data_IF_945830760903
#
_entry.id   IF_945830760903
#
_cell.length_a   1.000
_cell.length_b   1.000
_cell.length_c   1.000
_cell.angle_alpha   90.00
_cell.angle_beta   90.00
_cell.angle_gamma   90.00
#
_symmetry.space_group_name_H-M   'P 1'
#
loop_
_entity.id
_entity.type
_entity.pdbx_description
1 polymer ?
#
# COMPACT_ATOMS: atom_id res chain seq x y z
N UNK A 1 -5.06 -10.01 1.58
CA UNK A 1 -5.68 -10.84 0.89
C UNK A 1 -5.80 -11.05 -1.00
N UNK A 2 -6.02 -9.58 -1.11
CA UNK A 2 -6.41 -9.64 -2.45
C UNK A 2 -5.27 -10.42 -3.28
N UNK A 3 -4.41 -10.06 -3.40
CA UNK A 3 -2.69 -10.61 -4.72
C UNK A 3 -3.49 -12.04 -4.18
N UNK A 4 -3.59 -12.73 -3.17
CA UNK A 4 -3.86 -14.34 -2.74
C UNK A 4 -5.04 -15.04 -2.85
N UNK A 5 -6.42 -14.30 -3.43
CA UNK A 5 -7.49 -14.75 -2.79
C UNK A 5 -8.33 -15.63 -3.85
N UNK A 6 -7.88 -16.05 -5.12
CA UNK A 6 -7.91 -17.24 -5.59
C UNK A 6 -6.98 -18.15 -6.11
N UNK A 7 -5.60 -17.93 -5.20
CA UNK A 7 -4.74 -19.42 -4.96
C UNK A 7 -4.25 -19.46 -3.95
N UNK A 8 -4.95 -19.60 -2.91
CA UNK A 8 -5.10 -19.81 -1.44
C UNK A 8 -5.96 -20.34 -0.93
N UNK A 9 -5.64 -21.50 -0.13
CA UNK A 9 -6.48 -22.20 0.61
C UNK A 9 -6.87 -21.63 2.23
N UNK A 10 -7.97 -22.09 2.67
CA UNK A 10 -8.31 -21.29 4.27
C UNK A 10 -7.21 -20.99 4.91
N UNK A 11 -6.57 -22.39 5.50
CA UNK A 11 -5.18 -21.91 6.05
C UNK A 11 -3.91 -20.98 5.77
N UNK A 12 -3.48 -20.98 4.13
CA UNK A 12 -3.07 -19.76 3.72
C UNK A 12 -3.81 -18.19 4.38
N UNK A 13 -4.83 -18.58 3.48
CA UNK A 13 -5.57 -17.34 4.15
C UNK A 13 -5.76 -16.45 5.31
N UNK A 14 -5.46 -17.20 6.23
CA UNK A 14 -5.65 -17.09 7.52
C UNK A 14 -4.25 -16.87 8.17
N UNK A 15 -2.80 -17.24 7.91
CA UNK A 15 -1.68 -16.99 7.74
C UNK A 15 -1.59 -15.29 7.21
N UNK A 16 -1.69 -15.13 5.92
CA UNK A 16 -1.70 -13.74 5.53
C UNK A 16 -2.40 -12.87 5.95
N UNK A 17 -3.83 -13.37 6.72
CA UNK A 17 -4.47 -12.06 7.52
C UNK A 17 -3.60 -11.92 8.70
N UNK A 18 -3.62 -12.62 9.27
CA UNK A 18 -2.67 -12.47 10.76
C UNK A 18 -1.46 -11.33 10.52
N UNK A 19 -1.11 -11.98 9.65
CA UNK A 19 0.61 -11.52 9.05
C UNK A 19 0.46 -10.09 8.36
N UNK A 20 -0.42 -9.53 7.70
CA UNK A 20 -0.65 -8.31 7.04
C UNK A 20 -1.14 -7.54 7.97
N UNK A 21 -2.00 -8.23 9.14
CA UNK A 21 -2.18 -7.15 10.25
C UNK A 21 -1.15 -6.70 11.05
N UNK A 22 0.06 -7.47 11.42
CA UNK A 22 1.08 -7.00 12.15
C UNK A 22 1.96 -6.74 11.38
N UNK A 23 2.22 -6.60 10.77
CA UNK A 23 2.95 -5.57 9.23
C UNK A 23 2.25 -4.08 8.97
N UNK A 24 0.72 -4.36 8.70
CA UNK A 24 0.64 -2.50 8.76
C UNK A 24 0.69 -1.82 9.63
N UNK A 25 -0.24 -3.02 11.44
CA UNK A 25 0.18 -2.02 12.38
C UNK A 25 1.76 -1.28 12.64
N UNK A 26 3.08 -2.21 12.75
CA UNK A 26 3.98 -1.86 12.51
C UNK A 26 4.00 -0.48 11.57
N UNK A 27 4.08 -0.98 10.35
CA UNK A 27 4.39 0.28 9.48
C UNK A 27 3.78 1.58 9.94
N UNK A 28 1.92 1.28 10.58
CA UNK A 28 1.58 2.98 10.25
C UNK A 28 2.24 2.90 12.01
N UNK A 29 2.35 2.44 13.13
CA UNK A 29 2.60 2.89 14.38
C UNK A 29 4.02 3.37 14.64
N UNK A 30 5.19 2.80 13.96
CA UNK A 30 6.56 2.30 13.72
C UNK A 30 6.87 3.05 12.76
N UNK A 31 7.20 2.88 11.54
CA UNK A 31 7.85 2.52 10.33
C UNK A 31 7.65 4.41 10.30
N UNK A 32 6.28 4.92 10.34
CA UNK A 32 5.71 6.34 9.62
C UNK A 32 6.38 6.75 10.44
N UNK A 33 6.17 6.99 11.72
CA UNK A 33 7.58 7.79 13.04
C UNK A 33 8.95 7.66 12.73
N UNK A 34 9.29 6.77 12.45
CA UNK A 34 10.34 6.65 12.03
C UNK A 34 11.30 7.07 11.00
N UNK A 35 10.37 7.18 10.31
CA UNK A 35 10.63 7.94 8.87
C UNK A 35 10.29 9.35 8.81
N UNK A 36 9.26 9.61 9.35
CA UNK A 36 9.07 11.02 9.28
C UNK A 36 8.24 11.52 8.58
N UNK A 37 7.22 10.34 7.76
CA UNK A 37 6.73 11.34 6.24
C UNK A 37 5.73 11.14 6.69
N UNK A 38 4.49 12.36 6.09
CA UNK A 38 3.12 12.77 6.34
C UNK A 38 2.66 11.64 5.38
N UNK A 39 2.33 10.80 5.93
CA UNK A 39 0.75 10.24 4.62
C UNK A 39 -0.46 9.95 5.61
N UNK A 40 -1.14 11.27 5.59
CA UNK A 40 -2.68 11.65 6.60
C UNK A 40 -3.02 10.60 6.65
N UNK A 41 -3.20 9.80 5.87
CA UNK A 41 -4.31 8.20 5.82
C UNK A 41 -4.01 7.14 6.28
N UNK A 42 -2.71 7.50 6.72
CA UNK A 42 -2.10 5.79 6.05
C UNK A 42 -2.02 5.03 5.19
N UNK A 43 -1.85 5.24 3.73
CA UNK A 43 -2.46 4.75 2.29
C UNK A 43 -0.71 3.96 2.11
N UNK A 44 0.21 4.50 2.66
CA UNK A 44 1.08 3.49 2.52
C UNK A 44 1.26 2.37 3.38
N UNK A 45 1.45 2.52 4.73
CA UNK A 45 1.31 1.55 5.35
C UNK A 45 0.12 0.39 5.26
N UNK A 46 -1.27 0.72 5.15
CA UNK A 46 -2.08 0.07 4.56
C UNK A 46 -2.26 -1.13 3.60
N UNK A 47 -1.68 -0.27 2.44
CA UNK A 47 -2.12 -0.56 1.40
C UNK A 47 -1.11 -0.66 0.49
N UNK A 48 0.12 -0.04 0.72
CA UNK A 48 1.31 -0.67 0.12
C UNK A 48 2.34 -1.41 1.09
N UNK A 49 2.68 -1.51 2.10
CA UNK A 49 3.00 -2.83 2.94
C UNK A 49 2.16 -3.93 2.66
N UNK A 50 0.94 -3.61 2.84
CA UNK A 50 -0.26 -5.05 3.06
C UNK A 50 -0.40 -5.68 1.85
N UNK A 51 -0.09 -4.97 0.65
CA UNK A 51 -0.14 -5.21 -1.11
C UNK A 51 1.21 -5.80 -0.75
N UNK A 52 2.55 -5.47 -0.35
CA UNK A 52 3.68 -6.15 -0.84
C UNK A 52 4.03 -7.09 -0.02
N UNK A 53 4.07 -7.26 1.28
CA UNK A 53 3.13 -8.64 1.93
C UNK A 53 2.61 -9.75 2.00
N UNK A 54 0.71 -9.46 1.22
CA UNK A 54 0.39 -10.19 0.93
C UNK A 54 1.14 -10.92 -0.56
N UNK A 55 1.26 -10.12 -1.32
CA UNK A 55 2.07 -10.69 -2.75
C UNK A 55 3.49 -11.34 -2.54
N UNK A 56 4.12 -11.46 -1.41
CA UNK A 56 5.04 -12.35 -1.20
C UNK A 56 4.42 -13.46 -0.38
N UNK A 57 3.61 -13.52 0.34
CA UNK A 57 2.68 -14.57 0.71
C UNK A 57 1.96 -15.44 0.02
N UNK A 58 1.21 -15.44 -1.06
CA UNK A 58 0.77 -15.72 -2.11
C UNK A 58 2.07 -16.44 -2.94
N UNK A 59 2.78 -16.21 -3.14
CA UNK A 59 4.03 -16.90 -3.63
C UNK A 59 4.42 -18.19 -2.65
N UNK A 60 4.55 -18.25 -1.07
CA UNK A 60 4.12 -19.17 -0.35
C UNK A 60 3.46 -20.20 -0.36
N UNK A 61 2.28 -19.54 -0.26
CA UNK A 61 0.90 -20.04 0.36
C UNK A 61 -0.01 -20.75 -1.24
N UNK A 62 0.50 -20.40 -2.40
CA UNK A 62 -0.39 -20.88 -3.43
C UNK A 62 0.33 -22.15 -3.75
N UNK A 63 0.95 -22.87 -3.51
CA UNK A 63 1.20 -24.19 -3.62
C UNK A 63 0.64 -25.16 -3.28
N UNK A 64 0.51 -26.24 -3.67
CA UNK A 64 -0.53 -27.19 -3.67
C UNK A 64 -0.31 -28.07 -2.07
N UNK A 65 1.21 -28.38 -2.03
CA UNK A 65 1.60 -28.81 -0.47
C UNK A 65 0.97 -28.00 0.97
N UNK A 66 0.69 -26.94 0.33
CA UNK A 66 -0.30 -25.73 1.78
C UNK A 66 -1.44 -25.44 1.70
N UNK A 67 -2.50 -26.23 0.85
CA UNK A 67 -3.56 -26.25 0.20
C UNK A 67 -3.72 -24.86 -0.69
N UNK A 68 -2.61 -24.71 -1.51
CA UNK A 68 -3.12 -23.60 -2.19
C UNK A 68 -3.39 -24.61 -3.98
N UNK A 69 -3.85 -23.37 -4.84
CA UNK A 69 -4.72 -23.95 -6.17
C UNK A 69 -4.20 -23.51 -7.54
N UNK A 70 -2.12 -23.33 -7.37
CA UNK A 70 -1.84 -23.29 -8.31
C UNK A 70 -1.30 -24.49 -8.61
N UNK A 71 -1.17 -25.69 -9.90
CA UNK A 71 -0.79 -26.60 -9.74
C UNK A 71 0.82 -26.30 -10.97
N UNK A 72 1.88 -27.36 -10.30
CA UNK A 72 2.74 -27.63 -11.14
C UNK A 72 3.77 -25.98 -10.88
N UNK A 73 3.65 -25.19 -9.45
CA UNK A 73 4.49 -24.37 -9.13
C UNK A 73 5.35 -25.05 -7.86
N UNK A 74 6.28 -24.62 -7.64
CA UNK A 74 7.32 -24.82 -6.33
C UNK A 74 7.33 -22.95 -6.21
N UNK A 75 7.15 -23.17 -4.38
CA UNK A 75 7.63 -22.09 -3.21
C UNK A 75 8.42 -20.92 -3.88
N UNK A 76 9.88 -21.68 -4.04
CA UNK A 76 10.96 -20.50 -4.30
C UNK A 76 10.71 -20.07 -5.83
N UNK A 77 10.12 -20.31 -6.60
CA UNK A 77 10.17 -19.83 -7.88
C UNK A 77 9.14 -19.00 -7.65
N UNK A 78 7.93 -19.14 -7.77
CA UNK A 78 6.92 -18.01 -7.25
C UNK A 78 7.28 -16.96 -6.44
N UNK A 79 7.73 -17.55 -4.87
CA UNK A 79 8.49 -16.28 -4.01
C UNK A 79 9.14 -15.48 -4.73
N UNK A 80 9.86 -15.82 -5.29
CA UNK A 80 11.05 -14.95 -6.32
C UNK A 80 10.27 -14.31 -7.12
N UNK A 81 9.70 -14.94 -8.16
CA UNK A 81 8.70 -14.26 -8.99
C UNK A 81 7.55 -13.32 -8.40
N UNK A 82 7.31 -13.20 -7.67
CA UNK A 82 6.49 -12.08 -6.33
C UNK A 82 7.21 -10.85 -5.92
N UNK A 83 8.41 -11.30 -5.58
CA UNK A 83 9.28 -10.45 -5.30
C UNK A 83 9.73 -9.53 -6.40
N UNK A 84 10.00 -10.30 -7.49
CA UNK A 84 10.02 -9.33 -8.71
C UNK A 84 9.41 -8.20 -9.41
N UNK A 85 7.93 -8.80 -9.03
CA UNK A 85 6.37 -7.71 -9.47
C UNK A 85 6.27 -7.04 -8.23
N UNK A 86 6.58 -7.61 -7.18
CA UNK A 86 6.30 -6.17 -6.04
C UNK A 86 7.64 -5.42 -6.22
N UNK A 87 9.27 -5.19 -6.44
CA UNK A 87 10.23 -4.51 -6.40
C UNK A 87 9.87 -3.48 -8.11
N UNK A 88 9.61 -4.51 -8.98
CA UNK A 88 9.12 -3.51 -10.29
C UNK A 88 7.95 -2.58 -9.81
N UNK A 89 7.23 -3.43 -9.52
CA UNK A 89 5.51 -1.74 -9.25
C UNK A 89 6.13 -0.89 -8.56
N UNK A 90 6.82 -1.59 -7.34
CA UNK A 90 7.07 -0.42 -6.30
C UNK A 90 8.30 0.50 -6.97
N UNK A 91 9.22 0.14 -7.55
CA UNK A 91 9.82 1.36 -8.39
C UNK A 91 9.33 2.27 -9.41
N UNK A 92 8.38 1.34 -10.80
CA UNK A 92 7.79 2.05 -10.95
C UNK A 92 6.57 2.80 -10.53
N UNK A 93 6.09 2.49 -9.57
CA UNK A 93 4.92 3.44 -9.13
C UNK A 93 5.19 4.50 -8.61
N UNK A 94 6.47 4.38 -8.08
CA UNK A 94 7.28 5.46 -7.12
C UNK A 94 7.79 6.44 -8.24
N UNK A 95 8.93 6.02 -9.23
CA UNK A 95 9.24 6.91 -10.19
C UNK A 95 8.18 7.88 -11.12
N UNK A 96 7.48 6.97 -11.45
CA UNK A 96 6.35 7.75 -12.54
C UNK A 96 5.42 8.91 -11.57
N UNK A 97 4.93 8.53 -10.33
CA UNK A 97 4.18 9.07 -9.50
C UNK A 97 4.84 10.47 -8.93
N UNK A 98 6.05 10.07 -8.57
CA UNK A 98 7.46 10.68 -8.25
C UNK A 98 7.64 12.00 -9.76
N UNK A 99 7.87 11.61 -10.65
CA UNK A 99 7.83 12.61 -11.92
C UNK A 99 6.81 13.48 -12.19
N UNK A 100 5.19 13.06 -11.91
CA UNK A 100 4.24 13.35 -12.54
C UNK A 100 3.69 14.34 -11.43
N UNK A 101 3.75 14.22 -9.81
CA UNK A 101 4.22 15.24 -8.88
C UNK A 101 4.79 16.11 -9.06
N UNK A 102 6.22 15.86 -9.36
CA UNK A 102 6.87 17.16 -9.42
C UNK A 102 6.64 18.18 -10.63
N UNK A 103 5.89 17.59 -11.87
CA UNK A 103 5.60 18.03 -12.91
C UNK A 103 4.32 19.04 -12.62
N UNK A 104 3.17 18.37 -11.71
CA UNK A 104 2.02 19.09 -11.44
C UNK A 104 2.28 20.48 -10.53
N UNK A 105 3.17 19.76 -10.04
CA UNK A 105 3.48 21.27 -8.87
C UNK A 105 4.43 22.25 -9.48
N UNK A 106 5.28 22.02 -10.28
CA UNK A 106 6.02 22.91 -11.28
C UNK A 106 5.16 23.90 -12.15
N UNK A 107 4.03 23.36 -12.60
CA UNK A 107 3.21 24.14 -13.54
C UNK A 107 1.80 24.85 -12.97
N UNK A 108 1.41 24.08 -11.58
CA UNK A 108 0.41 24.93 -10.76
C UNK A 108 0.49 24.99 -10.04
N UNK A 109 0.96 23.80 -8.86
CA UNK A 109 1.16 23.83 -7.65
C UNK A 109 0.17 23.43 -7.03
N UNK A 110 0.98 21.84 -6.30
CA UNK A 110 0.43 20.53 -5.70
C UNK A 110 -0.41 20.72 -4.62
N UNK A 111 -0.14 22.05 -3.67
CA UNK A 111 -0.58 22.23 -2.09
C UNK A 111 -1.18 23.43 -2.13
N UNK A 112 -1.45 23.75 -1.25
CA UNK A 112 -2.63 24.47 -1.10
C UNK A 112 -1.57 25.87 -0.63
N UNK A 113 -1.69 27.02 -0.16
CA UNK A 113 -1.17 28.11 0.23
C UNK A 113 -0.74 27.92 1.58
N UNK A 114 -0.42 27.92 2.90
CA UNK A 114 -0.44 28.08 4.29
C UNK A 114 -1.69 28.75 4.90
N UNK A 115 -1.55 30.25 4.13
CA UNK A 115 -2.79 30.77 4.66
C UNK A 115 -4.03 30.04 4.41
N UNK A 116 -4.36 29.71 3.49
CA UNK A 116 -5.40 28.30 2.67
C UNK A 116 -5.49 26.94 3.74
N UNK A 117 -4.29 26.80 4.03
CA UNK A 117 -4.53 25.75 4.84
C UNK A 117 -4.62 25.78 6.76
N UNK A 118 -4.31 26.88 6.87
CA UNK A 118 -4.57 27.54 8.16
C UNK A 118 -6.01 27.91 8.15
N UNK A 119 -6.79 28.42 6.85
CA UNK A 119 -8.34 28.93 7.03
C UNK A 119 -9.19 27.30 7.03
N UNK A 120 -8.32 26.46 6.77
CA UNK A 120 -9.48 25.48 5.98
C UNK A 120 -9.87 25.38 4.47
N UNK A 121 -9.24 24.32 4.00
CA UNK A 121 -9.99 23.88 2.65
C UNK A 121 -11.39 23.95 2.26
N UNK A 122 -12.49 23.54 3.35
CA UNK A 122 -14.01 23.64 3.57
C UNK A 122 -14.30 24.85 2.98
N UNK A 123 -13.17 26.28 3.83
CA UNK A 123 -13.83 27.21 4.13
C UNK A 123 -13.60 28.46 2.54
N UNK A 124 -12.36 28.07 2.36
CA UNK A 124 -11.45 28.99 1.02
C UNK A 124 -11.14 27.94 -0.18
N UNK A 125 -11.67 26.96 -0.13
CA UNK A 125 -11.38 26.70 -1.37
C UNK A 125 -13.04 26.15 -1.91
N UNK A 126 -14.33 25.67 -1.24
CA UNK A 126 -15.41 25.89 -1.75
C UNK A 126 -16.26 26.36 -0.66
N UNK A 127 -16.04 27.62 0.04
CA UNK A 127 -17.01 28.75 0.67
C UNK A 127 -18.15 27.42 1.52
N UNK A 128 -17.75 26.85 2.08
CA UNK A 128 -18.49 25.80 3.05
C UNK A 128 -18.33 25.81 4.43
N UNK A 129 -19.14 25.06 5.56
CA UNK A 129 -18.67 24.72 6.59
C UNK A 129 -19.01 23.43 6.56
N UNK A 130 -18.01 21.95 6.81
CA UNK A 130 -19.34 21.19 7.14
C UNK A 130 -19.66 21.15 7.91
N UNK A 131 -19.78 21.74 9.67
CA UNK A 131 -20.75 21.40 10.67
C UNK A 131 -20.89 22.82 10.84
N UNK A 132 -22.15 23.35 11.54
CA UNK A 132 -22.78 24.75 11.80
C UNK A 132 -23.05 24.32 13.08
N UNK A 133 -21.95 24.99 14.17
CA UNK A 133 -22.08 24.77 15.48
C UNK A 133 -22.67 26.33 16.01
#
# INVERSE_FOLDING_TARGET
>A
ITPACAYVGVGGALAIGVLCGVFCYLSVTVLKKRLGYDDSLDVFGLHGIGGMIGAVLTGVFCVPALGGLVPDVTMGAQVIAQIKGVLFTTVYCFAVSWIILKAVNALIGLRAHESVEEMGLDLAEHNERAYNH
#
